data_IF_564144671082
#
_entry.id   IF_564144671082
#
_cell.length_a   1.000
_cell.length_b   1.000
_cell.length_c   1.000
_cell.angle_alpha   90.00
_cell.angle_beta   90.00
_cell.angle_gamma   90.00
#
_symmetry.space_group_name_H-M   'P 1'
#
loop_
_entity.id
_entity.type
_entity.pdbx_description
1 polymer ?
#
# COMPACT_ATOMS: atom_id res chain seq x y z
N UNK A 1 4.31 2.46 17.90
CA UNK A 1 3.27 2.27 16.54
C UNK A 1 2.56 0.46 16.74
N UNK A 2 3.79 -0.38 16.32
CA UNK A 2 3.06 -1.76 16.66
C UNK A 2 2.39 -2.35 17.53
N UNK A 3 3.34 -2.43 18.57
CA UNK A 3 2.47 -2.74 19.85
C UNK A 3 0.75 -1.96 20.16
N UNK A 4 0.89 -0.69 20.04
CA UNK A 4 -0.21 0.16 20.28
C UNK A 4 -1.74 -0.41 19.18
N UNK A 5 -0.97 -0.85 17.88
CA UNK A 5 -1.51 -1.22 17.18
C UNK A 5 -1.86 -2.81 16.95
N UNK A 6 -1.32 -3.77 17.74
CA UNK A 6 -1.22 -5.30 17.97
C UNK A 6 -2.71 -5.22 19.44
N UNK A 7 -2.20 -4.15 20.27
CA UNK A 7 -3.38 -3.83 21.23
C UNK A 7 -4.72 -3.46 21.13
N UNK A 8 -4.78 -2.54 19.93
CA UNK A 8 -5.91 -1.79 19.63
C UNK A 8 -6.84 -3.11 19.02
N UNK A 9 -6.21 -3.91 18.05
CA UNK A 9 -6.54 -5.05 17.06
C UNK A 9 -6.94 -6.19 18.09
N UNK A 10 -6.44 -6.10 18.90
CA UNK A 10 -6.62 -7.14 19.99
C UNK A 10 -7.99 -6.82 20.80
N UNK A 11 -7.71 -5.30 21.63
CA UNK A 11 -8.87 -4.84 22.60
C UNK A 11 -10.51 -4.86 21.13
N UNK A 12 -10.27 -4.52 20.13
CA UNK A 12 -11.45 -4.75 19.28
C UNK A 12 -11.75 -5.94 18.94
N UNK A 13 -11.09 -6.78 18.57
CA UNK A 13 -11.55 -7.92 18.10
C UNK A 13 -12.00 -9.45 18.88
N UNK A 14 -11.17 -9.49 20.40
CA UNK A 14 -11.64 -10.22 21.08
C UNK A 14 -13.01 -10.05 21.48
N UNK A 15 -13.67 -9.03 22.06
CA UNK A 15 -15.34 -8.97 22.58
C UNK A 15 -16.00 -9.19 21.94
N UNK A 16 -15.37 -8.79 19.73
CA UNK A 16 -16.27 -8.90 18.80
C UNK A 16 -16.54 -10.75 18.45
N UNK A 17 -15.31 -11.32 18.22
CA UNK A 17 -15.36 -12.77 17.70
C UNK A 17 -14.39 -13.68 18.69
N UNK A 18 -14.46 -13.44 19.97
CA UNK A 18 -13.77 -13.89 20.87
C UNK A 18 -12.53 -14.66 20.74
N UNK A 19 -12.34 -15.79 21.41
CA UNK A 19 -10.85 -16.15 21.34
C UNK A 19 -10.78 -17.05 20.09
N UNK A 20 -9.79 -17.21 19.18
CA UNK A 20 -9.67 -18.00 17.96
C UNK A 20 -9.67 -19.47 18.47
N UNK A 21 -10.29 -20.20 18.13
CA UNK A 21 -9.53 -21.67 17.89
C UNK A 21 -8.55 -22.54 17.23
N UNK A 22 -7.89 -22.59 17.26
CA UNK A 22 -7.08 -23.40 16.56
C UNK A 22 -7.41 -23.86 15.36
N UNK A 23 -8.42 -24.68 15.46
CA UNK A 23 -9.42 -25.25 13.93
C UNK A 23 -9.43 -23.96 12.85
N UNK A 24 -9.87 -22.70 13.63
CA UNK A 24 -10.69 -21.54 13.15
C UNK A 24 -8.93 -21.10 12.35
N UNK A 25 -7.66 -21.14 12.82
CA UNK A 25 -6.59 -20.58 12.07
C UNK A 25 -6.40 -21.48 11.00
N UNK A 26 -6.42 -23.12 11.03
CA UNK A 26 -6.60 -23.61 9.70
C UNK A 26 -7.58 -23.46 9.00
N UNK A 27 -9.12 -23.07 8.95
CA UNK A 27 -9.86 -23.13 8.29
C UNK A 27 -9.99 -21.37 7.52
N UNK A 28 -9.03 -20.33 7.55
CA UNK A 28 -8.74 -19.17 7.21
C UNK A 28 -8.51 -19.37 5.64
N UNK A 29 -9.03 -18.25 5.09
CA UNK A 29 -8.90 -18.51 3.39
C UNK A 29 -6.95 -18.40 3.59
N UNK A 30 -6.58 -19.12 2.91
CA UNK A 30 -5.03 -18.97 2.63
C UNK A 30 -4.37 -17.35 1.93
N UNK A 31 -5.42 -16.75 1.09
CA UNK A 31 -5.14 -15.12 1.07
C UNK A 31 -5.39 -14.63 1.84
N UNK A 32 -6.13 -14.56 2.88
CA UNK A 32 -6.00 -13.89 4.19
C UNK A 32 -4.50 -13.74 4.83
N UNK A 33 -3.98 -15.04 4.97
CA UNK A 33 -2.61 -14.48 5.71
C UNK A 33 -1.39 -13.97 4.38
N UNK A 34 -1.98 -14.03 3.53
CA UNK A 34 -1.13 -13.44 2.69
C UNK A 34 -1.18 -11.69 2.50
N UNK A 35 -2.44 -11.26 2.30
CA UNK A 35 -2.80 -10.48 2.92
C UNK A 35 -1.90 -9.43 4.34
N UNK A 36 -2.01 -9.96 5.08
CA UNK A 36 -1.80 -9.45 6.72
C UNK A 36 0.00 -9.28 6.26
N UNK A 37 0.76 -10.40 5.59
CA UNK A 37 2.07 -10.35 4.98
C UNK A 37 2.46 -9.36 4.62
N UNK A 38 1.54 -9.03 3.58
CA UNK A 38 1.81 -7.92 2.51
C UNK A 38 1.87 -6.48 2.86
N UNK A 39 0.74 -6.20 4.25
CA UNK A 39 0.36 -4.95 4.96
C UNK A 39 1.74 -5.13 5.77
N UNK A 40 1.97 -6.06 6.91
CA UNK A 40 3.22 -5.99 7.31
C UNK A 40 4.29 -5.37 6.43
N UNK A 41 4.88 -6.11 5.48
CA UNK A 41 6.01 -5.35 4.65
C UNK A 41 5.61 -4.13 5.03
N UNK A 42 4.71 -3.68 4.03
CA UNK A 42 3.97 -2.40 3.53
C UNK A 42 4.31 -1.27 4.92
N UNK A 43 4.18 -1.65 6.12
CA UNK A 43 4.49 -0.86 6.99
C UNK A 43 5.83 -0.46 7.69
N UNK A 44 6.53 -1.94 7.66
CA UNK A 44 8.02 -2.23 8.00
C UNK A 44 8.85 -1.23 6.49
N UNK A 45 8.34 -1.16 5.37
CA UNK A 45 8.96 -0.69 4.52
C UNK A 45 8.73 0.85 4.92
N UNK A 46 7.85 1.62 5.32
CA UNK A 46 7.06 3.04 5.22
C UNK A 46 8.34 3.50 6.72
N UNK A 47 8.46 2.22 7.41
CA UNK A 47 9.15 2.69 8.61
C UNK A 47 10.80 3.13 8.16
N UNK A 48 11.03 2.65 7.40
CA UNK A 48 12.39 2.57 6.95
C UNK A 48 12.49 3.51 5.68
N UNK A 49 11.65 3.69 5.05
CA UNK A 49 11.83 4.39 4.14
C UNK A 49 11.79 6.12 4.10
N UNK A 50 10.53 6.20 4.95
CA UNK A 50 10.17 7.85 4.82
C UNK A 50 11.47 8.71 6.29
N UNK A 51 12.03 8.04 7.01
CA UNK A 51 13.24 8.81 7.45
C UNK A 51 14.58 8.76 6.15
N UNK A 52 14.22 8.53 5.31
CA UNK A 52 15.36 8.52 4.07
C UNK A 52 14.60 9.88 3.03
N UNK A 53 13.55 9.47 2.71
CA UNK A 53 12.87 10.24 1.24
C UNK A 53 12.18 11.18 1.91
N UNK A 54 11.53 11.27 3.49
CA UNK A 54 10.69 12.36 3.58
C UNK A 54 8.99 11.61 2.78
N UNK A 55 8.09 12.06 4.19
CA UNK A 55 6.91 11.54 4.46
C UNK A 55 6.59 11.71 2.97
N UNK A 56 6.34 13.09 2.39
CA UNK A 56 5.68 13.81 1.24
C UNK A 56 5.60 12.54 -0.06
N UNK A 57 7.59 12.24 -0.37
CA UNK A 57 8.04 11.43 -1.38
C UNK A 57 7.11 9.89 -1.36
N UNK A 58 7.40 9.30 0.03
CA UNK A 58 6.68 8.26 0.31
C UNK A 58 5.23 8.15 0.05
N UNK A 59 4.66 9.06 0.22
CA UNK A 59 3.11 9.13 0.53
C UNK A 59 2.44 9.34 -1.64
N UNK A 60 3.68 10.24 -2.36
CA UNK A 60 3.35 10.39 -3.47
C UNK A 60 3.77 8.93 -4.32
N UNK A 61 4.28 8.48 -3.91
CA UNK A 61 5.17 6.42 -4.42
C UNK A 61 3.84 5.62 -4.34
N UNK A 62 3.43 6.06 -3.06
CA UNK A 62 2.25 4.93 -2.51
C UNK A 62 1.01 5.06 -3.58
N UNK A 63 0.51 6.53 -3.86
CA UNK A 63 -0.14 7.07 -4.35
C UNK A 63 -0.48 6.47 -6.00
N UNK A 64 0.81 6.61 -6.53
CA UNK A 64 1.30 6.49 -8.09
C UNK A 64 1.05 4.64 -8.02
N UNK A 65 1.72 3.73 -7.26
CA UNK A 65 1.85 2.46 -7.27
C UNK A 65 0.14 2.19 -6.90
N UNK A 66 -1.09 2.55 -6.32
CA UNK A 66 -1.98 2.89 -6.24
C UNK A 66 -3.14 2.66 -7.75
N UNK A 67 -3.02 3.48 -8.12
CA UNK A 67 -3.31 3.97 -9.32
C UNK A 67 -2.97 2.66 -10.61
N UNK A 68 -1.68 2.61 -10.11
CA UNK A 68 -0.98 1.60 -11.55
C UNK A 68 -1.58 0.19 -10.70
N UNK A 69 -1.48 -0.01 -9.59
CA UNK A 69 -2.21 -1.62 -8.90
C UNK A 69 -3.81 -1.66 -9.72
N UNK A 70 -4.93 -0.27 -9.57
CA UNK A 70 -6.05 0.02 -10.38
C UNK A 70 -5.86 -0.45 -11.67
N UNK A 71 -5.26 0.05 -12.53
CA UNK A 71 -5.16 0.28 -13.46
C UNK A 71 -4.84 -1.39 -14.07
N UNK A 72 -3.66 -2.24 -13.55
CA UNK A 72 -3.75 -3.92 -13.64
C UNK A 72 -4.95 -4.28 -13.53
N UNK A 73 -5.79 -4.07 -12.33
CA UNK A 73 -6.75 -5.10 -11.75
C UNK A 73 -8.03 -4.94 -12.86
N UNK A 74 -8.12 -3.50 -13.24
CA UNK A 74 -9.55 -3.15 -14.11
C UNK A 74 -9.21 -3.59 -15.71
N UNK A 75 -7.55 -3.63 -16.28
CA UNK A 75 -7.42 -4.27 -17.34
C UNK A 75 -7.96 -5.88 -17.82
N UNK A 76 -6.97 -6.13 -16.47
CA UNK A 76 -7.22 -8.00 -16.44
C UNK A 76 -8.46 -8.27 -15.79
N UNK A 77 -9.23 -7.52 -14.96
CA UNK A 77 -10.92 -8.26 -14.44
C UNK A 77 -10.29 -9.08 -13.76
N UNK A 78 -9.25 -8.92 -12.77
CA UNK A 78 -8.88 -9.33 -11.48
C UNK A 78 -10.04 -8.99 -10.55
N UNK A 79 -10.44 -10.67 -10.03
CA UNK A 79 -11.46 -10.31 -8.83
C UNK A 79 -12.78 -10.58 -9.62
N UNK A 80 -12.73 -10.88 -10.58
CA UNK A 80 -14.07 -10.88 -11.28
C UNK A 80 -15.02 -10.10 -11.53
N UNK A 81 -14.27 -8.67 -11.76
CA UNK A 81 -14.88 -7.87 -12.29
C UNK A 81 -14.65 -7.59 -13.76
N UNK A 82 -15.67 -6.97 -14.19
CA UNK A 82 -15.79 -6.63 -15.84
C UNK A 82 -14.81 -6.22 -16.48
N UNK A 83 -13.63 -6.81 -17.51
CA UNK A 83 -12.69 -6.20 -18.09
C UNK A 83 -12.89 -4.68 -18.61
N UNK A 84 -12.63 -3.71 -18.21
CA UNK A 84 -12.72 -2.28 -19.04
C UNK A 84 -11.37 -2.26 -19.56
N UNK A 85 -11.59 -1.58 -20.43
CA UNK A 85 -10.78 -1.34 -21.78
C UNK A 85 -9.39 -0.27 -21.11
N UNK A 86 -8.38 -0.53 -21.29
CA UNK A 86 -7.24 0.55 -20.95
C UNK A 86 -8.00 1.68 -21.23
N UNK A 87 -8.71 2.76 -20.10
CA UNK A 87 -8.66 3.91 -19.62
C UNK A 87 -7.40 4.94 -19.95
N UNK A 88 -7.26 5.65 -21.51
CA UNK A 88 -6.75 6.28 -21.96
C UNK A 88 -6.32 7.75 -20.51
N UNK A 89 -7.31 8.10 -19.85
CA UNK A 89 -7.28 8.96 -18.98
C UNK A 89 -6.51 8.87 -17.86
N UNK A 90 -7.03 7.54 -17.06
CA UNK A 90 -5.94 6.74 -16.12
C UNK A 90 -4.67 7.14 -16.75
N UNK A 91 -4.42 6.62 -17.45
CA UNK A 91 -3.04 6.45 -18.44
C UNK A 91 -2.33 7.93 -18.00
N UNK A 92 -3.37 8.57 -18.87
CA UNK A 92 -2.78 10.11 -18.77
C UNK A 92 -2.50 10.59 -17.12
N UNK A 93 -3.61 10.36 -16.40
CA UNK A 93 -3.47 10.86 -14.79
C UNK A 93 -1.94 9.90 -14.49
N UNK A 94 -1.86 8.83 -14.82
CA UNK A 94 -0.66 7.61 -13.76
C UNK A 94 0.53 9.01 -14.69
N UNK A 95 0.94 9.30 -16.01
CA UNK A 95 2.19 9.82 -16.84
C UNK A 95 2.21 11.67 -15.42
N UNK A 96 0.67 12.27 -15.28
CA UNK A 96 1.30 13.41 -14.60
C UNK A 96 1.61 12.73 -12.89
N UNK A 97 0.76 11.85 -12.49
CA UNK A 97 1.82 11.52 -11.08
C UNK A 97 3.09 11.07 -11.40
N UNK A 98 3.47 10.09 -12.34
CA UNK A 98 4.82 9.45 -12.24
C UNK A 98 6.00 11.23 -12.40
N UNK A 99 5.63 12.08 -13.34
CA UNK A 99 6.41 13.44 -13.80
C UNK A 99 6.40 14.50 -12.40
N UNK A 100 4.89 14.43 -11.67
CA UNK A 100 5.65 14.78 -10.69
C UNK A 100 6.17 14.19 -8.98
N UNK A 101 5.97 13.53 -9.12
CA UNK A 101 7.09 12.75 -8.55
C UNK A 101 8.68 12.91 -8.90
N UNK A 102 9.07 12.64 -9.98
CA UNK A 102 9.78 13.07 -10.43
C UNK A 102 11.09 14.31 -10.34
N UNK A 103 9.84 15.56 -10.64
CA UNK A 103 9.99 16.62 -9.99
C UNK A 103 10.36 16.66 -8.71
N UNK A 104 9.25 16.34 -7.88
CA UNK A 104 9.23 16.54 -6.41
C UNK A 104 11.21 16.06 -5.88
N UNK A 105 11.56 14.73 -6.26
CA UNK A 105 12.59 14.30 -6.45
C UNK A 105 13.85 14.59 -7.05
N UNK A 106 13.65 15.39 -8.05
CA UNK A 106 14.98 16.06 -8.22
C UNK A 106 15.41 17.53 -7.30
N UNK A 107 14.15 18.03 -6.90
CA UNK A 107 14.29 19.19 -6.15
C UNK A 107 14.59 18.59 -5.04
N UNK A 108 14.66 17.87 -4.28
CA UNK A 108 15.16 16.76 -2.70
C UNK A 108 16.68 16.73 -3.44
N UNK A 109 17.01 15.93 -4.31
CA UNK A 109 18.71 16.01 -4.74
C UNK A 109 18.98 16.90 -4.58
N UNK A 110 18.76 18.25 -5.05
CA UNK A 110 19.28 19.42 -5.77
C UNK A 110 19.31 20.18 -3.89
N UNK A 111 18.82 19.57 -3.15
CA UNK A 111 19.15 20.18 -1.79
C UNK A 111 19.38 19.73 -0.94
N UNK A 112 20.43 18.24 -1.18
CA UNK A 112 20.74 17.77 -0.69
C UNK A 112 22.31 17.43 -1.13
N UNK A 113 22.85 18.30 -2.26
CA UNK A 113 24.17 18.64 -2.69
C UNK A 113 24.82 20.20 -1.99
N UNK A 114 25.28 19.70 -0.45
CA UNK A 114 26.19 20.85 -0.16
C UNK A 114 26.99 21.72 -1.03
N UNK A 115 26.65 23.04 -0.95
CA UNK A 115 27.32 24.04 -1.11
C UNK A 115 28.55 24.41 -0.60
#
# INVERSE_FOLDING_TARGET
MFAVAALVAFGLTLPLYGLPTIAQLGSAPPISYGAGLLIGLYVLSATVIIPRFGAASFIAFILAAQVLTSAVIDQFGLFGMERRPIDITKLAGLVVIVSGIAIMEIGNLTKAVPK
#
